data_IF_887301776342
#
_entry.id   IF_887301776342
#
_cell.length_a   1.000
_cell.length_b   1.000
_cell.length_c   1.000
_cell.angle_alpha   90.00
_cell.angle_beta   90.00
_cell.angle_gamma   90.00
#
_symmetry.space_group_name_H-M   'P 1'
#
loop_
_entity.id
_entity.type
_entity.pdbx_description
1 polymer ?
#
# COMPACT_ATOMS: atom_id res chain seq x y z
N UNK A 1 -15.67 -50.35 -9.62
CA UNK A 1 -16.26 -48.85 -10.00
C UNK A 1 -14.99 -48.68 -11.50
N UNK A 2 -16.03 -48.27 -12.45
CA UNK A 2 -15.23 -48.38 -13.92
C UNK A 2 -14.77 -46.56 -13.95
N UNK A 3 -13.36 -46.85 -14.08
CA UNK A 3 -13.27 -45.01 -13.96
C UNK A 3 -13.10 -44.80 -15.95
N UNK A 4 -14.40 -44.33 -16.21
CA UNK A 4 -14.42 -43.69 -17.67
C UNK A 4 -13.25 -42.55 -17.84
N UNK A 5 -12.68 -43.16 -18.44
CA UNK A 5 -11.38 -42.02 -18.72
C UNK A 5 -12.31 -41.34 -20.39
N UNK A 6 -12.73 -40.44 -20.08
CA UNK A 6 -13.53 -39.35 -21.09
C UNK A 6 -11.70 -38.61 -21.47
N UNK A 7 -11.52 -39.01 -23.06
CA UNK A 7 -10.54 -37.96 -23.96
C UNK A 7 -10.65 -36.36 -23.33
N UNK A 8 -9.31 -35.94 -22.93
CA UNK A 8 -9.37 -34.45 -22.12
C UNK A 8 -9.51 -33.70 -23.43
N UNK A 9 -9.93 -32.74 -22.50
CA UNK A 9 -10.54 -31.41 -24.07
C UNK A 9 -8.98 -30.89 -24.47
N UNK A 10 -9.05 -30.72 -26.06
CA UNK A 10 -7.79 -30.17 -26.45
C UNK A 10 -7.55 -29.01 -26.14
N UNK A 11 -8.30 -28.19 -25.62
CA UNK A 11 -7.84 -26.74 -24.99
C UNK A 11 -6.82 -27.11 -23.61
N UNK A 12 -7.26 -27.80 -22.61
CA UNK A 12 -6.89 -27.83 -21.62
C UNK A 12 -5.69 -29.08 -21.76
N UNK A 13 -5.18 -29.47 -22.70
CA UNK A 13 -3.86 -30.13 -23.36
C UNK A 13 -3.12 -29.22 -23.85
N UNK A 14 -3.52 -28.33 -24.77
CA UNK A 14 -2.76 -26.95 -24.90
C UNK A 14 -2.41 -26.54 -24.30
N UNK A 15 -2.93 -25.35 -23.34
CA UNK A 15 -3.02 -25.02 -22.31
C UNK A 15 -1.78 -25.39 -21.16
N UNK A 16 -2.07 -26.70 -21.17
CA UNK A 16 -0.92 -27.92 -20.58
C UNK A 16 0.40 -27.89 -20.86
N UNK A 17 0.45 -28.39 -22.33
CA UNK A 17 1.63 -28.24 -23.01
C UNK A 17 2.48 -26.81 -23.37
N UNK A 18 1.59 -26.09 -22.95
CA UNK A 18 2.07 -24.63 -23.03
C UNK A 18 2.81 -24.26 -22.28
N UNK A 19 2.48 -24.67 -20.61
CA UNK A 19 3.02 -24.37 -19.71
C UNK A 19 4.08 -25.15 -19.42
N UNK A 20 4.05 -26.40 -19.73
CA UNK A 20 5.03 -27.37 -19.83
C UNK A 20 6.07 -26.62 -20.68
N UNK A 21 5.99 -26.12 -21.82
CA UNK A 21 7.06 -25.59 -22.54
C UNK A 21 7.49 -24.16 -21.86
N UNK A 22 6.81 -23.25 -21.18
CA UNK A 22 7.18 -22.46 -20.36
C UNK A 22 8.19 -22.67 -19.61
N UNK A 23 8.15 -24.05 -18.70
CA UNK A 23 8.79 -24.49 -17.73
C UNK A 23 10.17 -24.75 -17.87
N UNK A 24 9.99 -25.60 -19.28
CA UNK A 24 10.75 -26.14 -19.83
C UNK A 24 12.31 -24.65 -20.59
N UNK A 25 11.76 -23.83 -21.27
CA UNK A 25 12.45 -22.55 -21.15
C UNK A 25 12.95 -21.99 -20.12
N UNK A 26 11.94 -22.16 -19.02
CA UNK A 26 12.70 -21.27 -17.65
C UNK A 26 13.67 -22.04 -16.97
N UNK A 27 13.85 -23.59 -16.92
CA UNK A 27 14.79 -24.47 -16.45
C UNK A 27 15.87 -24.89 -17.38
N UNK A 28 16.15 -24.24 -18.84
CA UNK A 28 17.22 -24.29 -19.80
C UNK A 28 17.92 -23.02 -19.16
N UNK A 29 17.22 -21.38 -18.99
CA UNK A 29 17.61 -20.67 -18.51
C UNK A 29 18.14 -20.76 -17.31
N UNK A 30 17.66 -21.67 -16.24
CA UNK A 30 17.91 -21.23 -14.68
C UNK A 30 19.65 -22.60 -14.59
N UNK A 31 19.35 -23.70 -15.57
CA UNK A 31 20.13 -24.50 -15.10
C UNK A 31 21.58 -24.16 -15.97
N UNK A 32 21.57 -23.33 -16.90
CA UNK A 32 22.46 -22.86 -17.79
C UNK A 32 23.68 -21.92 -16.95
N UNK A 33 24.52 -21.90 -16.57
CA UNK A 33 25.17 -21.26 -15.29
C UNK A 33 25.61 -20.24 -16.14
N UNK A 34 26.11 -19.99 -17.31
CA UNK A 34 26.24 -18.54 -17.76
C UNK A 34 25.42 -17.84 -18.40
N UNK A 35 24.20 -18.30 -18.76
CA UNK A 35 23.04 -17.06 -19.17
C UNK A 35 22.64 -16.80 -17.91
N UNK A 36 22.61 -17.61 -16.61
CA UNK A 36 22.61 -16.84 -15.62
C UNK A 36 23.00 -15.87 -15.17
N UNK A 37 24.13 -15.80 -14.92
CA UNK A 37 25.39 -14.73 -14.57
C UNK A 37 25.42 -13.57 -15.44
N UNK A 38 26.11 -13.96 -16.53
CA UNK A 38 25.95 -12.91 -18.00
C UNK A 38 24.94 -13.32 -19.07
N UNK A 39 23.80 -13.35 -18.70
CA UNK A 39 22.60 -13.43 -19.71
C UNK A 39 21.94 -12.13 -20.12
N UNK A 40 22.42 -11.72 -21.37
CA UNK A 40 22.47 -10.61 -22.24
C UNK A 40 22.02 -11.04 -23.30
N UNK A 41 21.26 -9.97 -23.88
CA UNK A 41 20.44 -9.96 -25.17
C UNK A 41 21.35 -9.56 -26.51
N UNK A 42 22.29 -9.91 -26.49
CA UNK A 42 22.86 -8.95 -27.74
C UNK A 42 22.20 -8.61 -28.86
N UNK A 43 21.07 -8.85 -29.29
CA UNK A 43 20.32 -8.80 -30.33
C UNK A 43 19.62 -7.76 -30.20
N UNK A 44 19.07 -7.88 -29.23
CA UNK A 44 17.64 -6.63 -28.30
C UNK A 44 19.20 -5.29 -28.15
N UNK A 45 19.91 -5.87 -27.67
CA UNK A 45 21.06 -4.28 -27.50
C UNK A 45 21.54 -4.17 -28.49
N UNK A 46 21.94 -4.72 -29.78
CA UNK A 46 22.24 -4.18 -31.13
C UNK A 46 20.87 -3.08 -31.52
N UNK A 47 19.77 -3.64 -31.63
CA UNK A 47 18.64 -2.80 -32.70
C UNK A 47 18.04 -1.30 -31.47
N UNK A 48 18.49 -1.80 -29.99
CA UNK A 48 18.33 -0.47 -29.56
C UNK A 48 19.68 0.41 -29.93
N UNK A 49 20.65 0.13 -30.13
CA UNK A 49 22.19 0.81 -30.89
C UNK A 49 21.91 1.63 -32.39
N UNK A 50 21.05 0.63 -33.00
CA UNK A 50 20.79 1.27 -33.87
C UNK A 50 19.58 1.64 -34.43
N UNK A 51 18.39 1.75 -33.26
CA UNK A 51 17.38 2.89 -32.94
C UNK A 51 18.23 4.10 -32.70
N UNK A 52 19.11 4.12 -31.49
CA UNK A 52 19.96 5.52 -31.08
C UNK A 52 20.40 6.08 -32.42
N UNK A 53 20.83 5.12 -33.18
CA UNK A 53 21.78 5.65 -34.37
C UNK A 53 20.95 6.27 -35.34
N UNK A 54 19.49 5.92 -36.06
CA UNK A 54 18.76 6.49 -36.69
C UNK A 54 18.03 7.95 -35.81
N UNK A 55 17.70 7.81 -34.72
CA UNK A 55 17.45 9.14 -33.79
C UNK A 55 18.13 10.20 -33.78
N UNK A 56 19.70 9.86 -33.84
CA UNK A 56 20.74 10.91 -33.83
C UNK A 56 20.69 11.50 -34.89
N UNK A 57 20.98 10.65 -36.26
CA UNK A 57 20.45 11.15 -37.76
C UNK A 57 19.57 11.75 -38.03
N UNK A 58 18.24 11.87 -37.38
CA UNK A 58 16.97 12.65 -37.85
C UNK A 58 17.71 13.69 -37.08
N UNK A 59 17.85 13.87 -35.41
CA UNK A 59 18.16 15.37 -34.85
C UNK A 59 19.14 16.12 -35.28
N UNK A 60 20.31 15.21 -35.79
CA UNK A 60 21.11 16.21 -36.70
C UNK A 60 20.76 16.63 -38.05
N UNK A 61 19.87 15.49 -38.79
CA UNK A 61 18.92 16.15 -40.28
C UNK A 61 18.07 17.63 -39.91
N UNK A 62 17.40 17.40 -38.72
CA UNK A 62 16.85 18.66 -38.43
C UNK A 62 17.60 19.96 -38.16
N UNK A 63 19.13 19.65 -37.50
CA UNK A 63 19.91 20.55 -37.17
C UNK A 63 20.33 21.49 -38.48
N UNK A 64 20.72 20.42 -39.50
CA UNK A 64 21.21 20.58 -40.21
C UNK A 64 20.39 21.67 -41.31
N UNK A 65 18.75 21.60 -41.04
CA UNK A 65 17.70 22.03 -41.68
C UNK A 65 17.42 23.29 -41.43
N UNK A 66 17.33 23.66 -39.75
CA UNK A 66 17.58 24.96 -38.75
C UNK A 66 18.69 25.79 -39.80
N UNK A 67 19.79 24.73 -39.45
CA UNK A 67 20.77 25.81 -39.79
C UNK A 67 20.92 27.10 -41.63
N UNK A 68 20.16 25.61 -42.68
CA UNK A 68 19.98 26.22 -43.49
C UNK A 68 18.93 27.25 -44.00
N UNK A 69 17.53 27.34 -42.55
CA UNK A 69 16.79 28.42 -42.85
C UNK A 69 17.65 29.52 -42.05
N UNK A 70 18.14 29.03 -41.41
CA UNK A 70 18.76 30.42 -40.78
C UNK A 70 19.70 30.94 -41.88
N UNK A 71 21.00 30.84 -42.79
CA UNK A 71 21.13 31.19 -43.47
C UNK A 71 20.03 31.98 -44.57
N UNK A 72 19.52 31.75 -44.94
CA UNK A 72 18.18 31.75 -46.04
C UNK A 72 17.32 33.02 -44.97
N UNK A 73 17.22 33.54 -44.01
CA UNK A 73 16.74 34.04 -43.15
C UNK A 73 17.60 35.71 -42.87
N UNK A 74 19.16 35.01 -42.83
CA UNK A 74 19.72 36.10 -42.68
C UNK A 74 20.02 37.10 -43.84
N UNK A 75 20.10 36.11 -45.39
CA UNK A 75 20.28 36.82 -46.67
C UNK A 75 19.10 37.27 -46.87
N UNK A 76 17.58 37.30 -46.83
CA UNK A 76 16.62 37.75 -47.25
C UNK A 76 16.94 39.44 -45.90
N UNK A 77 17.35 39.38 -44.54
CA UNK A 77 17.54 40.64 -43.77
C UNK A 77 18.33 41.03 -44.32
N UNK A 78 19.48 41.43 -45.22
CA UNK A 78 20.73 41.60 -45.93
C UNK A 78 20.04 42.14 -46.77
N UNK A 79 19.21 41.29 -47.92
CA UNK A 79 18.71 42.26 -48.81
C UNK A 79 17.66 43.23 -48.66
N UNK A 80 16.91 43.12 -47.68
CA UNK A 80 15.39 43.93 -47.03
C UNK A 80 16.66 45.51 -46.43
N UNK A 81 17.35 45.18 -46.23
CA UNK A 81 18.77 46.03 -45.41
C UNK A 81 19.12 47.19 -46.67
N UNK A 82 19.17 46.19 -47.25
CA UNK A 82 19.93 46.92 -48.56
C UNK A 82 19.04 47.36 -49.51
N UNK A 83 17.78 47.43 -49.78
CA UNK A 83 16.51 47.91 -50.07
C UNK A 83 16.14 49.09 -49.39
N UNK A 84 16.19 49.23 -47.83
CA UNK A 84 16.33 50.55 -47.22
C UNK A 84 17.19 51.46 -47.00
N UNK A 85 18.23 51.39 -47.82
CA UNK A 85 19.40 51.95 -47.61
C UNK A 85 19.01 52.66 -49.04
N UNK A 86 18.80 51.94 -50.16
CA UNK A 86 18.63 52.28 -51.44
C UNK A 86 17.56 53.37 -51.69
N UNK A 87 16.38 53.10 -50.70
CA UNK A 87 15.11 53.97 -50.47
C UNK A 87 15.58 55.34 -49.84
N UNK A 88 16.50 55.33 -48.79
CA UNK A 88 16.92 56.47 -48.23
C UNK A 88 17.69 57.41 -48.91
N UNK A 89 18.48 57.03 -49.73
CA UNK A 89 19.08 57.91 -50.95
C UNK A 89 18.61 58.06 -52.13
N UNK A 90 17.69 57.26 -52.12
CA UNK A 90 16.74 57.40 -53.17
C UNK A 90 15.56 58.77 -52.98
N UNK A 91 14.56 59.03 -51.88
CA UNK A 91 13.77 59.89 -51.52
C UNK A 91 14.71 61.18 -51.68
N UNK A 92 15.33 62.08 -50.68
CA UNK A 92 16.41 63.04 -50.87
C UNK A 92 16.76 63.77 -52.61
N UNK A 93 17.25 62.73 -53.53
CA UNK A 93 17.72 62.37 -54.86
C UNK A 93 15.89 63.47 -55.28
N UNK A 94 15.07 62.77 -55.28
CA UNK A 94 13.67 63.16 -56.03
C UNK A 94 13.15 64.45 -55.42
N UNK A 95 13.50 64.60 -53.59
CA UNK A 95 12.65 65.62 -53.21
C UNK A 95 13.99 66.93 -54.35
N UNK A 96 14.54 66.46 -54.28
CA UNK A 96 16.03 67.59 -54.98
C UNK A 96 15.59 67.75 -56.52
N UNK A 97 15.24 66.82 -57.45
CA UNK A 97 14.66 66.68 -58.48
C UNK A 97 13.55 67.38 -58.70
N UNK A 98 12.85 67.50 -58.20
CA UNK A 98 11.59 68.27 -57.66
C UNK A 98 11.38 69.63 -57.76
N UNK A 99 12.32 70.50 -57.37
CA UNK A 99 12.38 72.01 -57.96
C UNK A 99 12.69 72.29 -59.05
N UNK A 100 13.86 71.32 -59.82
CA UNK A 100 14.58 71.42 -60.99
C UNK A 100 13.41 71.00 -62.27
N UNK A 101 12.07 70.04 -61.70
CA UNK A 101 11.50 70.24 -63.08
C UNK A 101 9.88 70.70 -62.99
N UNK A 102 9.69 71.04 -62.07
CA UNK A 102 8.20 71.43 -61.58
C UNK A 102 8.80 73.40 -61.47
N UNK A 103 10.06 73.57 -60.26
CA UNK A 103 9.88 74.95 -60.50
C UNK A 103 11.00 75.72 -61.05
N UNK A 104 10.99 75.69 -62.52
CA UNK A 104 11.95 76.36 -63.35
C UNK A 104 11.43 78.01 -63.47
N UNK A 105 12.23 78.62 -63.64
CA UNK A 105 11.89 80.61 -63.95
C UNK A 105 10.89 80.85 -64.81
N UNK A 106 11.32 79.85 -65.69
CA UNK A 106 10.43 80.03 -67.23
C UNK A 106 9.39 79.17 -67.36
N UNK A 107 8.96 78.93 -66.38
CA UNK A 107 7.67 78.13 -66.27
C UNK A 107 6.66 79.22 -65.00
N UNK A 108 6.82 80.11 -64.53
CA UNK A 108 6.47 81.32 -64.18
C UNK A 108 5.22 81.96 -64.59
N UNK A 109 3.83 82.26 -64.40
CA UNK A 109 3.35 83.26 -65.24
C UNK A 109 3.27 84.58 -65.47
N UNK A 110 4.28 84.72 -64.65
CA UNK A 110 4.98 86.46 -64.68
C UNK A 110 6.31 86.63 -65.53
N UNK A 111 7.18 85.49 -66.07
CA UNK A 111 7.85 85.93 -66.86
C UNK A 111 8.43 86.69 -67.94
N UNK A 112 6.89 86.73 -68.55
CA UNK A 112 6.86 87.09 -69.72
C UNK A 112 7.04 88.93 -69.70
N UNK A 113 7.06 89.30 -68.63
CA UNK A 113 7.66 90.88 -68.09
C UNK A 113 8.64 91.31 -67.36
N UNK A 114 9.51 89.84 -67.43
CA UNK A 114 11.16 90.30 -66.79
C UNK A 114 12.15 89.25 -67.80
N UNK A 115 11.77 89.25 -68.89
CA UNK A 115 12.43 88.31 -70.11
C UNK A 115 13.62 89.50 -70.26
N UNK A 116 14.80 89.55 -70.28
CA UNK A 116 15.47 90.73 -70.66
C UNK A 116 15.98 90.74 -72.21
N UNK A 117 15.22 90.17 -73.32
CA UNK A 117 15.12 89.95 -74.65
C UNK A 117 13.44 90.74 -75.34
N UNK A 118 13.05 90.87 -74.45
CA UNK A 118 11.91 91.45 -74.67
C UNK A 118 11.87 92.18 -75.80
N UNK A 119 12.45 93.49 -76.02
CA UNK A 119 12.86 94.30 -77.38
C UNK A 119 13.44 93.66 -78.91
N UNK A 120 13.53 92.54 -78.68
CA UNK A 120 14.09 91.77 -80.18
C UNK A 120 12.88 90.94 -80.44
N UNK A 121 12.26 90.26 -79.64
CA UNK A 121 10.81 89.86 -80.00
C UNK A 121 9.40 89.87 -80.62
N UNK A 122 9.64 91.63 -80.84
CA UNK A 122 8.60 92.28 -81.34
C UNK A 122 8.42 91.98 -82.99
N UNK A 123 7.35 91.39 -83.54
CA UNK A 123 7.29 91.46 -84.88
C UNK A 123 6.83 92.52 -85.54
N UNK A 124 7.56 93.35 -86.78
CA UNK A 124 7.13 94.02 -87.83
C UNK A 124 6.01 93.38 -88.45
N UNK A 125 5.12 94.20 -88.28
CA UNK A 125 3.46 93.99 -88.87
C UNK A 125 3.89 94.08 -90.90
N UNK A 126 3.11 93.29 -91.28
CA UNK A 126 2.94 93.71 -92.93
C UNK A 126 3.99 92.59 -93.64
N UNK A 127 3.60 91.40 -93.73
CA UNK A 127 3.97 90.42 -95.14
C UNK A 127 2.95 89.33 -95.11
N UNK A 128 2.21 89.62 -96.30
CA UNK A 128 1.54 88.28 -97.10
C UNK A 128 0.56 87.72 -96.37
N UNK A 129 -0.67 87.60 -97.71
CA UNK A 129 -1.78 87.22 -97.59
C UNK A 129 -2.42 86.24 -96.23
N UNK A 130 -1.45 85.16 -95.91
CA UNK A 130 -1.93 84.15 -94.71
C UNK A 130 -1.45 84.39 -93.06
N UNK A 131 -2.02 85.08 -92.40
CA UNK A 131 -1.48 85.41 -90.95
C UNK A 131 -2.28 85.58 -90.14
N UNK A 132 -2.52 85.64 -88.62
CA UNK A 132 -3.37 85.46 -87.97
C UNK A 132 -3.42 86.34 -86.66
N UNK A 133 -2.83 87.64 -87.29
CA UNK A 133 -2.48 88.70 -86.74
C UNK A 133 -4.51 89.92 -86.98
N UNK A 134 -5.15 89.44 -87.50
CA UNK A 134 -6.19 90.00 -87.67
C UNK A 134 -6.91 90.27 -86.46
N UNK A 135 -7.60 90.35 -85.56
CA UNK A 135 -8.19 90.63 -84.69
C UNK A 135 -9.69 91.55 -85.17
N UNK A 136 -10.81 91.11 -84.74
CA UNK A 136 -11.90 91.54 -85.60
C UNK A 136 -11.77 92.97 -85.43
N UNK A 137 -11.24 93.98 -84.75
CA UNK A 137 -11.20 95.25 -84.98
C UNK A 137 -10.62 96.03 -86.07
N UNK A 138 -9.69 95.22 -86.84
CA UNK A 138 -8.83 95.49 -87.60
C UNK A 138 -9.34 95.67 -89.17
N UNK A 139 -10.97 95.15 -89.14
CA UNK A 139 -11.56 94.93 -90.57
C UNK A 139 -10.97 94.50 -91.54
N UNK A 140 -9.88 93.77 -91.54
CA UNK A 140 -9.20 93.46 -92.59
C UNK A 140 -9.83 91.89 -93.12
N UNK A 141 -10.09 91.03 -92.50
CA UNK A 141 -10.85 89.95 -92.40
C UNK A 141 -12.07 90.13 -91.90
N UNK A 142 -12.72 89.22 -92.58
CA UNK A 142 -14.03 88.58 -92.05
C UNK A 142 -14.56 87.16 -91.76
N UNK A 143 -13.83 86.15 -90.98
CA UNK A 143 -14.16 84.95 -90.87
C UNK A 143 -15.40 83.98 -90.83
N UNK A 144 -16.33 85.06 -91.46
CA UNK A 144 -17.41 84.44 -91.20
C UNK A 144 -18.38 83.59 -92.32
N UNK A 145 -17.63 83.48 -93.76
CA UNK A 145 -17.51 83.04 -94.57
C UNK A 145 -17.10 81.06 -94.83
N UNK A 146 -17.53 80.45 -93.42
CA UNK A 146 -17.04 79.02 -93.51
C UNK A 146 -17.32 78.20 -94.73
N UNK A 147 -16.21 77.68 -95.79
CA UNK A 147 -16.12 77.24 -96.38
C UNK A 147 -16.38 75.53 -96.22
N UNK A 148 -15.89 75.09 -95.06
CA UNK A 148 -15.60 74.14 -94.29
C UNK A 148 -16.55 73.43 -93.09
N UNK A 149 -17.64 74.54 -93.46
CA UNK A 149 -18.75 74.19 -92.18
C UNK A 149 -19.34 73.05 -92.23
N UNK A 150 -19.57 72.00 -93.10
CA UNK A 150 -20.20 70.68 -93.36
C UNK A 150 -19.20 69.56 -92.89
N UNK A 151 -17.88 69.75 -93.10
CA UNK A 151 -17.21 68.54 -93.10
C UNK A 151 -16.81 68.83 -91.46
N UNK A 152 -16.55 69.92 -90.86
CA UNK A 152 -16.47 70.66 -89.37
C UNK A 152 -18.12 69.75 -88.82
N UNK A 153 -18.98 70.00 -89.28
CA UNK A 153 -20.69 69.52 -88.77
C UNK A 153 -20.29 67.88 -88.39
N UNK A 154 -19.60 67.15 -89.86
CA UNK A 154 -19.69 65.57 -89.34
C UNK A 154 -18.67 65.15 -89.06
N UNK A 155 -17.46 65.34 -88.38
CA UNK A 155 -16.81 65.40 -87.52
C UNK A 155 -17.21 65.74 -85.93
N UNK A 156 -17.91 66.92 -86.04
CA UNK A 156 -18.88 67.09 -84.41
C UNK A 156 -19.96 65.76 -84.35
N UNK A 157 -20.84 65.17 -85.42
CA UNK A 157 -21.65 64.08 -85.55
C UNK A 157 -20.68 62.70 -85.05
N UNK A 158 -19.96 62.43 -85.64
CA UNK A 158 -18.68 61.19 -85.65
C UNK A 158 -18.18 61.71 -84.32
N UNK A 159 -17.96 62.40 -83.86
CA UNK A 159 -16.95 63.00 -82.36
C UNK A 159 -18.10 62.14 -81.64
N UNK A 160 -19.37 62.80 -81.67
CA UNK A 160 -20.75 62.80 -80.51
C UNK A 160 -20.97 61.38 -80.40
N UNK A 161 -20.81 60.49 -81.57
CA UNK A 161 -21.30 59.16 -81.56
C UNK A 161 -20.14 58.26 -81.32
N UNK A 162 -18.94 58.57 -81.31
CA UNK A 162 -17.67 57.70 -80.45
C UNK A 162 -17.60 57.82 -79.00
N UNK A 163 -18.51 59.32 -78.51
CA UNK A 163 -18.68 59.63 -77.00
C UNK A 163 -19.62 58.74 -76.71
N UNK A 164 -20.88 58.84 -77.14
CA UNK A 164 -22.32 57.58 -76.67
C UNK A 164 -21.48 56.60 -76.72
N UNK A 165 -21.01 55.80 -77.77
CA UNK A 165 -20.60 54.76 -78.16
C UNK A 165 -19.69 54.41 -76.46
N UNK A 166 -18.75 55.10 -75.96
CA UNK A 166 -17.78 55.12 -74.85
C UNK A 166 -18.38 54.92 -73.93
N UNK A 167 -19.68 56.12 -73.99
CA UNK A 167 -20.96 56.02 -72.12
C UNK A 167 -21.39 54.62 -72.16
N UNK A 168 -21.99 54.35 -73.77
CA UNK A 168 -22.83 52.91 -73.45
C UNK A 168 -21.98 51.59 -73.30
N UNK A 169 -20.75 51.55 -73.38
CA UNK A 169 -19.75 50.86 -73.32
C UNK A 169 -19.31 50.69 -71.30
N UNK A 170 -19.15 51.89 -70.86
CA UNK A 170 -18.60 52.11 -69.48
C UNK A 170 -19.81 51.69 -68.42
N UNK A 171 -21.32 52.22 -68.82
CA UNK A 171 -22.43 51.99 -68.77
C UNK A 171 -22.53 50.42 -68.62
N UNK A 172 -22.29 49.67 -69.71
CA UNK A 172 -22.01 47.91 -69.61
C UNK A 172 -21.50 47.89 -68.90
N UNK A 173 -19.95 47.76 -68.46
CA UNK A 173 -18.87 47.33 -68.07
C UNK A 173 -19.26 47.85 -66.21
N UNK A 174 -19.97 48.80 -65.82
CA UNK A 174 -20.01 49.22 -64.48
C UNK A 174 -21.31 48.17 -63.91
N UNK A 175 -22.44 47.65 -65.27
CA UNK A 175 -23.56 46.86 -64.58
C UNK A 175 -22.85 45.15 -64.86
N UNK A 176 -22.18 45.18 -65.66
CA UNK A 176 -21.33 43.91 -65.36
C UNK A 176 -20.68 43.33 -63.94
N UNK A 177 -20.10 44.48 -63.90
CA UNK A 177 -18.98 44.54 -62.42
C UNK A 177 -20.05 44.54 -61.18
N UNK A 178 -20.90 45.33 -61.21
CA UNK A 178 -21.76 45.45 -60.20
C UNK A 178 -23.08 43.55 -59.74
N UNK A 179 -23.13 42.98 -61.18
CA UNK A 179 -23.89 41.55 -61.17
C UNK A 179 -22.14 40.54 -60.58
N UNK A 180 -21.30 41.25 -60.53
CA UNK A 180 -20.15 39.89 -60.67
C UNK A 180 -20.20 40.29 -59.10
N UNK A 181 -19.96 41.68 -58.55
CA UNK A 181 -19.59 42.04 -57.16
C UNK A 181 -21.49 41.46 -56.42
N UNK A 182 -22.51 41.49 -56.95
CA UNK A 182 -23.43 40.59 -56.25
C UNK A 182 -23.59 38.74 -56.34
N UNK A 183 -22.79 38.36 -57.59
CA UNK A 183 -22.49 36.94 -57.36
C UNK A 183 -21.57 36.91 -56.26
N UNK A 184 -20.82 37.32 -55.92
CA UNK A 184 -19.39 37.07 -55.32
C UNK A 184 -20.03 37.29 -54.05
N UNK A 185 -20.80 37.84 -53.71
CA UNK A 185 -21.49 38.44 -52.46
C UNK A 185 -22.54 37.27 -52.10
N UNK A 186 -23.22 36.62 -53.08
CA UNK A 186 -24.46 35.60 -52.64
C UNK A 186 -23.51 34.37 -52.53
N UNK A 187 -22.19 34.11 -53.62
CA UNK A 187 -21.18 33.07 -52.91
C UNK A 187 -20.42 33.15 -51.30
N UNK A 188 -20.31 34.52 -50.66
CA UNK A 188 -19.43 34.71 -49.90
C UNK A 188 -20.74 34.41 -48.39
N UNK A 189 -21.97 34.68 -48.64
CA UNK A 189 -23.02 34.26 -47.90
C UNK A 189 -23.38 32.59 -48.07
N UNK A 190 -23.30 32.42 -49.22
CA UNK A 190 -23.06 30.52 -49.35
C UNK A 190 -22.29 29.77 -48.53
N UNK A 191 -21.05 30.06 -48.90
CA UNK A 191 -19.79 29.92 -47.37
C UNK A 191 -20.02 29.97 -45.95
N UNK A 192 -20.34 31.08 -46.09
CA UNK A 192 -20.14 31.62 -44.61
C UNK A 192 -21.36 30.97 -44.09
N UNK A 193 -22.88 30.48 -44.41
CA UNK A 193 -24.03 29.44 -43.99
C UNK A 193 -23.57 28.56 -43.96
N UNK A 194 -22.71 28.05 -45.03
CA UNK A 194 -22.41 26.37 -44.82
C UNK A 194 -21.20 26.07 -43.59
N UNK A 195 -20.47 27.19 -43.50
CA UNK A 195 -19.27 27.23 -42.17
C UNK A 195 -20.19 26.83 -40.90
N UNK A 196 -21.48 27.93 -41.00
CA UNK A 196 -22.08 27.80 -39.37
C UNK A 196 -22.60 26.94 -39.29
N UNK A 197 -23.13 26.24 -39.95
CA UNK A 197 -23.89 24.80 -40.32
C UNK A 197 -22.87 23.99 -39.85
N UNK A 198 -21.57 23.75 -40.69
CA UNK A 198 -20.70 22.47 -40.21
C UNK A 198 -20.09 22.87 -38.83
N UNK A 199 -19.65 23.76 -37.51
CA UNK A 199 -19.66 24.61 -36.56
C UNK A 199 -20.57 24.02 -35.68
N UNK A 200 -22.34 24.22 -35.94
CA UNK A 200 -22.73 23.97 -35.45
C UNK A 200 -22.90 21.79 -34.83
N UNK A 201 -22.76 21.14 -36.12
CA UNK A 201 -22.75 20.10 -36.11
C UNK A 201 -21.72 19.39 -35.72
N UNK A 202 -20.15 20.20 -35.99
CA UNK A 202 -19.16 19.65 -35.17
C UNK A 202 -19.10 19.61 -33.61
N UNK A 203 -19.97 21.18 -32.90
CA UNK A 203 -20.02 21.61 -31.76
C UNK A 203 -21.54 20.09 -30.97
N UNK A 204 -22.40 19.52 -31.81
CA UNK A 204 -23.19 18.80 -31.15
C UNK A 204 -22.61 17.58 -31.51
N UNK A 205 -21.63 17.31 -32.23
CA UNK A 205 -20.74 15.94 -32.09
C UNK A 205 -19.99 16.07 -30.32
N UNK A 206 -19.15 16.96 -30.71
CA UNK A 206 -18.00 17.25 -29.40
C UNK A 206 -18.99 17.12 -27.73
N UNK A 207 -20.16 17.41 -27.97
CA UNK A 207 -21.11 17.53 -27.23
C UNK A 207 -21.17 16.39 -26.72
N UNK A 208 -21.58 15.33 -27.68
CA UNK A 208 -22.27 13.33 -27.69
C UNK A 208 -21.11 13.03 -27.33
N UNK A 209 -19.77 13.06 -27.74
CA UNK A 209 -18.86 12.43 -27.39
C UNK A 209 -18.33 12.84 -26.25
N UNK A 210 -18.58 13.91 -25.92
CA UNK A 210 -18.47 14.56 -24.52
C UNK A 210 -19.04 14.08 -23.40
N UNK A 211 -20.40 13.94 -23.85
CA UNK A 211 -20.98 12.88 -22.81
C UNK A 211 -21.22 11.33 -22.60
N UNK A 212 -20.84 10.72 -23.83
CA UNK A 212 -20.60 9.16 -23.82
C UNK A 212 -19.72 8.79 -23.28
N UNK A 213 -17.93 9.34 -23.42
CA UNK A 213 -16.87 9.88 -22.51
C UNK A 213 -17.12 10.37 -20.42
N UNK A 214 -17.94 11.09 -20.75
CA UNK A 214 -18.51 11.25 -19.00
C UNK A 214 -19.10 10.03 -18.49
N UNK A 215 -20.10 9.55 -19.49
CA UNK A 215 -21.07 8.11 -19.16
C UNK A 215 -20.26 7.04 -18.91
N UNK A 216 -19.41 6.31 -19.49
CA UNK A 216 -18.48 5.46 -19.87
C UNK A 216 -16.88 5.94 -18.44
N UNK A 217 -16.92 7.00 -17.94
CA UNK A 217 -15.89 7.49 -16.14
C UNK A 217 -16.53 7.06 -15.57
N UNK A 218 -18.26 7.52 -15.99
CA UNK A 218 -19.04 7.20 -13.98
C UNK A 218 -18.94 5.83 -14.04
N UNK A 219 -19.38 4.57 -15.44
CA UNK A 219 -19.23 3.52 -15.07
C UNK A 219 -18.42 2.52 -14.86
N UNK A 220 -17.23 3.24 -15.13
CA UNK A 220 -15.54 2.80 -14.83
C UNK A 220 -15.61 3.08 -13.57
N UNK A 221 -15.85 4.35 -12.75
CA UNK A 221 -15.56 4.70 -11.17
C UNK A 221 -16.96 3.93 -10.38
N UNK A 222 -17.81 3.78 -10.77
CA UNK A 222 -18.50 2.63 -10.29
C UNK A 222 -18.54 1.40 -9.99
N UNK A 223 -17.48 0.35 -11.22
CA UNK A 223 -16.84 -1.07 -11.22
C UNK A 223 -16.03 -0.62 -10.21
N UNK A 224 -14.78 0.42 -10.03
CA UNK A 224 -13.81 0.21 -9.28
C UNK A 224 -14.19 0.65 -7.87
N UNK A 225 -15.12 1.64 -7.49
CA UNK A 225 -15.87 1.55 -6.20
C UNK A 225 -16.20 0.13 -5.69
N UNK A 226 -16.86 -0.58 -6.71
CA UNK A 226 -17.56 -2.45 -6.26
C UNK A 226 -15.94 -2.91 -6.21
N UNK A 227 -15.31 -3.00 -6.61
CA UNK A 227 -13.88 -4.12 -6.57
C UNK A 227 -13.59 -3.79 -5.93
N UNK A 228 -13.46 -2.31 -5.27
CA UNK A 228 -12.75 -2.25 -3.86
C UNK A 228 -13.19 -2.47 -2.80
N UNK A 229 -14.96 -2.61 -2.63
CA UNK A 229 -15.31 -3.29 -1.51
C UNK A 229 -15.35 -4.29 -1.52
N UNK A 230 -15.33 -5.14 -2.75
CA UNK A 230 -15.09 -6.69 -2.71
C UNK A 230 -13.75 -7.05 -2.23
N UNK A 231 -12.62 -6.60 -2.90
CA UNK A 231 -11.51 -6.49 -1.81
C UNK A 231 -11.54 -6.09 -0.74
N UNK A 232 -12.07 -5.13 0.04
CA UNK A 232 -12.06 -5.09 1.19
C UNK A 232 -12.73 -5.79 2.61
N UNK A 233 -14.27 -6.62 1.78
CA UNK A 233 -14.69 -7.69 2.01
C UNK A 233 -13.50 -8.93 2.07
N UNK A 234 -13.39 -9.31 1.17
CA UNK A 234 -12.04 -10.53 1.49
C UNK A 234 -11.29 -10.72 2.16
N UNK A 235 -10.66 -8.97 2.35
CA UNK A 235 -10.18 -8.64 3.44
C UNK A 235 -10.12 -9.44 4.77
N UNK A 236 -11.26 -8.47 5.36
CA UNK A 236 -12.31 -8.64 6.22
C UNK A 236 -12.21 -10.14 6.72
N UNK A 237 -12.79 -10.81 5.82
CA UNK A 237 -13.25 -12.19 5.82
C UNK A 237 -11.79 -13.29 5.85
N UNK A 238 -10.68 -12.44 5.04
CA UNK A 238 -9.19 -13.43 5.10
C UNK A 238 -8.81 -12.94 7.27
N UNK A 239 -8.64 -11.49 7.49
CA UNK A 239 -8.75 -11.28 8.53
C UNK A 239 -9.30 -11.94 9.55
N UNK A 240 -10.45 -12.49 9.37
CA UNK A 240 -11.83 -12.98 10.19
C UNK A 240 -11.06 -14.40 10.26
N UNK A 241 -10.94 -15.02 9.42
CA UNK A 241 -10.42 -16.53 9.06
C UNK A 241 -8.81 -16.59 9.89
N UNK A 242 -7.70 -15.70 9.64
CA UNK A 242 -6.68 -15.83 10.67
C UNK A 242 -7.34 -15.45 11.90
N UNK A 243 -7.94 -14.85 12.56
CA UNK A 243 -7.95 -14.36 14.19
C UNK A 243 -9.14 -15.56 14.60
N UNK A 244 -9.71 -16.15 13.56
CA UNK A 244 -10.45 -17.79 14.20
C UNK A 244 -9.14 -18.97 14.26
N UNK A 245 -8.49 -18.49 13.13
CA UNK A 245 -7.35 -20.12 13.46
C UNK A 245 -6.29 -19.27 14.35
N UNK A 246 -5.92 -18.48 14.59
CA UNK A 246 -4.60 -18.02 15.73
C UNK A 246 -5.48 -18.18 17.26
N UNK A 247 -6.95 -18.11 17.62
CA UNK A 247 -7.86 -18.23 18.68
C UNK A 247 -8.11 -20.02 18.99
N UNK A 248 -8.29 -20.66 17.95
CA UNK A 248 -8.10 -21.84 17.36
C UNK A 248 -6.99 -23.09 17.75
N UNK A 249 -5.62 -21.48 17.95
CA UNK A 249 -4.71 -22.57 17.57
C UNK A 249 -3.86 -23.41 19.08
N UNK A 250 -3.57 -24.08 19.20
CA UNK A 250 -3.16 -25.20 20.34
C UNK A 250 -2.33 -24.14 20.99
N UNK A 251 -1.82 -23.15 20.93
CA UNK A 251 -0.80 -21.96 21.40
C UNK A 251 -1.69 -21.31 22.19
N UNK A 252 -2.56 -20.73 21.38
CA UNK A 252 -3.80 -19.98 22.43
C UNK A 252 -4.56 -20.58 23.31
N UNK A 253 -5.29 -21.73 23.18
CA UNK A 253 -6.50 -22.58 23.28
C UNK A 253 -6.07 -23.61 24.80
N UNK A 254 -4.56 -23.73 24.96
CA UNK A 254 -3.80 -24.41 25.55
C UNK A 254 -3.87 -26.12 25.26
N UNK A 255 -4.91 -26.12 24.46
CA UNK A 255 -4.95 -27.77 24.01
C UNK A 255 -4.35 -28.22 23.00
N UNK A 256 -2.91 -28.26 23.57
CA UNK A 256 -1.87 -28.96 22.98
C UNK A 256 -2.19 -30.13 23.69
N UNK A 257 -2.67 -31.15 22.43
CA UNK A 257 -2.68 -32.61 23.47
C UNK A 257 -1.24 -32.94 23.58
N UNK A 258 -1.39 -33.28 25.16
CA UNK A 258 0.25 -33.82 25.54
C UNK A 258 0.71 -34.78 24.43
N UNK A 259 1.75 -34.40 23.64
CA UNK A 259 2.78 -34.84 22.34
C UNK A 259 2.79 -35.87 23.06
N UNK A 260 2.34 -37.25 23.06
CA UNK A 260 3.24 -38.35 23.61
C UNK A 260 4.17 -38.78 22.22
N UNK A 261 5.35 -39.15 22.73
CA UNK A 261 6.64 -39.85 21.70
C UNK A 261 6.25 -40.01 20.97
N UNK A 262 6.41 -40.23 19.26
CA UNK A 262 5.60 -41.30 18.73
C UNK A 262 6.49 -42.76 19.12
N UNK A 263 7.34 -42.92 19.44
CA UNK A 263 7.94 -44.49 19.75
C UNK A 263 7.36 -45.11 20.73
N UNK A 264 7.33 -44.03 21.92
CA UNK A 264 6.97 -44.38 23.41
C UNK A 264 5.26 -43.43 23.78
N UNK A 265 4.73 -44.24 24.00
CA UNK A 265 3.04 -43.72 24.08
C UNK A 265 2.94 -42.91 25.46
N UNK A 266 3.52 -44.14 26.09
CA UNK A 266 4.27 -43.63 27.84
C UNK A 266 4.40 -42.46 27.67
N UNK A 267 5.24 -42.05 27.19
CA UNK A 267 6.40 -41.12 27.29
C UNK A 267 5.70 -39.67 26.92
N UNK A 268 6.04 -38.68 28.12
CA UNK A 268 5.56 -37.05 27.32
C UNK A 268 6.77 -36.59 26.77
N UNK A 269 6.42 -35.63 26.00
CA UNK A 269 7.75 -35.08 25.46
C UNK A 269 8.28 -33.93 26.47
N UNK A 270 9.21 -33.44 27.01
CA UNK A 270 9.69 -33.03 28.28
C UNK A 270 9.17 -31.23 27.95
N UNK A 271 8.98 -30.27 26.58
CA UNK A 271 8.92 -29.27 26.37
C UNK A 271 7.68 -28.95 25.97
N UNK A 272 6.76 -30.22 26.18
CA UNK A 272 5.26 -30.05 25.78
C UNK A 272 4.32 -30.64 27.48
N UNK A 273 5.22 -30.68 28.66
CA UNK A 273 4.78 -30.43 29.76
C UNK A 273 3.65 -29.88 30.43
N UNK A 274 2.58 -29.70 30.77
CA UNK A 274 1.45 -28.88 30.88
C UNK A 274 0.99 -29.22 32.61
N UNK A 275 1.44 -30.09 33.30
CA UNK A 275 1.16 -30.99 34.13
C UNK A 275 0.36 -31.96 34.29
N UNK A 276 -0.23 -32.68 35.14
CA UNK A 276 -1.21 -33.72 35.65
C UNK A 276 -2.55 -33.90 34.73
N UNK A 277 -3.36 -34.65 34.00
CA UNK A 277 -4.53 -34.83 33.27
C UNK A 277 -5.40 -34.89 34.68
N UNK A 278 -6.48 -34.29 34.95
CA UNK A 278 -7.53 -34.60 35.82
C UNK A 278 -7.44 -36.05 36.23
N UNK A 279 -7.64 -36.99 35.26
CA UNK A 279 -7.80 -38.04 35.45
C UNK A 279 -6.73 -38.95 36.78
N UNK A 280 -5.32 -39.20 36.28
CA UNK A 280 -4.65 -39.36 37.10
C UNK A 280 -4.75 -38.44 38.38
N UNK A 281 -4.93 -37.07 38.85
CA UNK A 281 -5.48 -36.34 39.76
C UNK A 281 -6.18 -36.86 40.89
N UNK A 282 -7.64 -37.67 39.83
CA UNK A 282 -8.50 -38.41 40.38
C UNK A 282 -8.10 -39.49 41.08
N UNK A 283 -7.18 -40.33 40.26
CA UNK A 283 -6.99 -41.79 41.03
C UNK A 283 -6.02 -41.56 42.02
N UNK A 284 -5.27 -40.54 41.98
CA UNK A 284 -4.26 -40.05 43.15
C UNK A 284 -5.32 -39.87 44.66
N UNK A 285 -6.02 -38.83 44.83
CA UNK A 285 -6.66 -38.46 45.57
C UNK A 285 -7.87 -39.39 46.01
N UNK A 286 -8.18 -41.02 45.13
CA UNK A 286 -9.03 -41.98 45.49
C UNK A 286 -7.70 -42.89 46.93
N UNK A 287 -6.99 -42.43 46.21
CA UNK A 287 -5.61 -43.36 46.85
C UNK A 287 -5.56 -42.77 47.76
N UNK A 288 -5.06 -41.54 48.08
CA UNK A 288 -4.98 -40.87 49.75
C UNK A 288 -5.99 -41.18 50.43
N UNK A 289 -7.19 -40.94 49.89
CA UNK A 289 -8.64 -41.38 50.65
C UNK A 289 -8.54 -42.70 51.25
N UNK A 290 -8.05 -43.55 50.57
CA UNK A 290 -8.23 -45.31 51.08
C UNK A 290 -7.08 -45.36 52.15
N UNK A 291 -5.77 -44.81 51.75
CA UNK A 291 -4.90 -44.99 52.86
C UNK A 291 -5.32 -44.22 53.82
N UNK A 292 -5.93 -43.11 54.16
CA UNK A 292 -6.37 -42.34 55.20
C UNK A 292 -7.38 -43.53 55.79
N UNK A 293 -8.65 -43.97 55.14
CA UNK A 293 -9.00 -45.25 55.82
C UNK A 293 -8.04 -46.24 56.26
N UNK A 294 -7.38 -46.74 55.81
CA UNK A 294 -6.84 -47.80 55.73
C UNK A 294 -5.59 -47.74 57.56
N UNK A 295 -5.33 -46.05 57.24
CA UNK A 295 -4.69 -46.25 58.38
C UNK A 295 -5.44 -45.68 59.76
N UNK A 296 -6.73 -45.61 59.49
CA UNK A 296 -7.86 -45.22 60.95
C UNK A 296 -8.20 -46.89 60.99
N UNK A 297 -8.40 -47.60 60.03
CA UNK A 297 -8.81 -49.00 60.73
C UNK A 297 -7.71 -49.82 61.55
N UNK A 298 -6.24 -49.38 61.19
CA UNK A 298 -5.15 -49.95 61.84
C UNK A 298 -5.00 -49.32 63.46
N UNK A 299 -5.13 -47.96 63.63
CA UNK A 299 -5.27 -47.49 64.86
C UNK A 299 -6.20 -47.94 65.57
N UNK A 300 -7.63 -48.20 65.01
CA UNK A 300 -8.47 -49.01 65.58
C UNK A 300 -8.64 -50.04 66.14
N UNK A 301 -7.54 -51.17 65.30
CA UNK A 301 -7.69 -52.39 65.64
C UNK A 301 -6.34 -52.50 66.81
N UNK A 302 -4.99 -51.77 66.80
CA UNK A 302 -4.07 -51.45 67.61
C UNK A 302 -4.65 -50.53 69.24
N UNK A 303 -6.03 -50.27 69.03
CA UNK A 303 -6.61 -49.64 69.94
C UNK A 303 -7.62 -51.02 70.87
N UNK A 304 -8.09 -51.71 69.78
CA UNK A 304 -8.73 -52.95 70.48
C UNK A 304 -7.40 -53.84 70.74
N UNK A 305 -6.54 -54.08 70.32
CA UNK A 305 -5.46 -55.30 71.30
C UNK A 305 -4.84 -54.61 72.46
N UNK A 306 -4.95 -52.78 72.65
CA UNK A 306 -4.06 -52.22 73.78
C UNK A 306 -5.25 -52.37 74.85
N UNK A 307 -6.55 -52.33 74.66
CA UNK A 307 -7.16 -52.69 75.48
C UNK A 307 -7.42 -53.79 75.87
N UNK A 308 -7.46 -54.96 74.95
CA UNK A 308 -7.31 -56.66 75.59
C UNK A 308 -6.16 -57.10 76.23
N UNK A 309 -5.02 -56.25 76.26
CA UNK A 309 -4.00 -56.36 76.70
C UNK A 309 -4.12 -55.34 78.59
N UNK A 310 -4.97 -54.38 78.38
CA UNK A 310 -5.36 -53.66 79.46
C UNK A 310 -5.98 -54.27 80.13
N UNK A 311 -6.74 -55.15 79.85
CA UNK A 311 -8.32 -56.65 80.78
C UNK A 311 -7.73 -57.09 80.99
N UNK A 312 -6.40 -58.05 80.18
CA UNK A 312 -5.46 -58.92 80.39
C UNK A 312 -4.79 -58.88 81.93
N UNK A 313 -3.75 -57.47 81.94
CA UNK A 313 -3.28 -56.69 83.34
C UNK A 313 -4.04 -56.38 83.78
N UNK A 314 -5.15 -56.00 84.51
CA UNK A 314 -6.14 -56.19 85.00
C UNK A 314 -6.52 -57.43 86.13
N UNK A 315 -6.70 -58.83 85.06
CA UNK A 315 -7.38 -59.90 85.32
C UNK A 315 -6.14 -60.57 86.26
N UNK A 316 -4.76 -60.66 85.65
CA UNK A 316 -3.05 -60.89 85.97
C UNK A 316 -2.91 -60.04 87.47
N UNK A 317 -3.36 -58.47 87.71
CA UNK A 317 -2.84 -57.32 88.75
C UNK A 317 -4.07 -58.36 89.81
N UNK A 318 -5.71 -58.90 89.53
CA UNK A 318 -6.48 -59.42 90.36
C UNK A 318 -6.00 -61.12 91.09
N UNK A 319 -5.42 -61.84 90.30
CA UNK A 319 -5.13 -63.04 90.51
C UNK A 319 -3.91 -62.80 91.52
N UNK A 320 -3.12 -62.29 91.09
CA UNK A 320 -1.97 -61.38 92.28
C UNK A 320 -2.57 -60.90 93.58
N UNK A 321 -3.67 -60.41 93.57
CA UNK A 321 -4.21 -59.86 94.73
C UNK A 321 -4.21 -61.23 95.42
N UNK A 322 -5.51 -61.69 94.61
CA UNK A 322 -5.78 -63.11 95.66
C UNK A 322 -4.88 -64.23 96.07
N UNK A 323 -3.61 -64.59 95.36
CA UNK A 323 -2.00 -65.06 95.61
C UNK A 323 -1.73 -64.32 96.93
N UNK A 324 -1.54 -63.35 97.05
CA UNK A 324 -1.10 -62.64 98.02
C UNK A 324 -1.94 -62.59 99.43
N UNK A 325 -3.33 -62.71 99.13
CA UNK A 325 -3.98 -62.92 100.58
C UNK A 325 -3.66 -64.50 100.58
N UNK A 326 -3.84 -65.47 99.81
CA UNK A 326 -3.49 -66.60 99.74
C UNK A 326 -1.92 -66.95 100.82
N UNK A 327 -1.11 -66.10 100.49
CA UNK A 327 -0.17 -66.38 100.70
C UNK A 327 0.12 -65.71 102.40
N UNK A 328 -0.53 -64.54 102.69
CA UNK A 328 -0.88 -63.98 103.97
C UNK A 328 -1.39 -64.70 105.09
N UNK A 329 -2.63 -65.84 104.60
CA UNK A 329 -3.55 -66.20 105.45
C UNK A 329 -2.60 -67.68 105.58
N UNK A 330 -1.91 -68.17 104.90
CA UNK A 330 -0.99 -69.52 104.66
C UNK A 330 -0.16 -68.64 106.00
N UNK A 331 0.60 -67.53 106.10
CA UNK A 331 1.94 -67.07 106.89
C UNK A 331 1.01 -67.14 108.05
N UNK A 332 -0.19 -66.32 108.15
CA UNK A 332 -1.03 -66.64 109.81
C UNK A 332 -1.12 -68.04 110.32
N UNK A 333 -1.52 -68.51 109.70
CA UNK A 333 -1.64 -70.25 110.30
C UNK A 333 -0.11 -70.82 110.57
N UNK A 334 1.04 -70.48 109.64
CA UNK A 334 2.28 -71.12 110.14
C UNK A 334 2.52 -70.18 111.45
N UNK A 335 2.34 -68.21 112.02
CA UNK A 335 2.67 -68.13 112.64
C UNK A 335 1.82 -68.63 113.96
N UNK A 336 0.56 -69.15 113.76
CA UNK A 336 -0.63 -69.76 115.07
C UNK A 336 0.25 -71.04 115.35
N UNK A 337 0.43 -71.82 114.68
CA UNK A 337 1.73 -72.95 114.54
C UNK A 337 2.67 -73.24 115.53
N UNK A 338 3.18 -72.17 114.89
CA UNK A 338 5.14 -71.68 115.66
C UNK A 338 4.36 -71.48 116.83
N UNK A 339 3.36 -70.17 117.43
CA UNK A 339 2.71 -70.40 118.59
C UNK A 339 2.28 -70.76 119.47
N UNK A 340 1.61 -71.92 119.04
CA UNK A 340 1.55 -73.30 119.43
C UNK A 340 2.71 -74.24 120.03
N UNK A 341 3.49 -74.54 119.22
CA UNK A 341 4.62 -75.10 119.58
C UNK A 341 5.91 -74.57 120.57
N UNK A 342 5.57 -73.12 120.53
CA UNK A 342 6.43 -72.31 121.24
C UNK A 342 6.27 -72.79 122.39
N UNK A 343 5.30 -72.80 122.59
CA UNK A 343 4.09 -72.77 124.00
C UNK A 343 4.29 -73.88 124.87
N UNK A 344 4.15 -75.00 124.01
CA UNK A 344 4.66 -75.97 124.63
C UNK A 344 6.14 -76.43 124.77
N UNK A 345 7.31 -76.12 123.91
CA UNK A 345 8.51 -75.86 124.80
C UNK A 345 8.78 -74.78 125.73
N UNK A 346 8.18 -73.92 125.86
CA UNK A 346 8.12 -72.95 127.03
C UNK A 346 7.59 -73.91 128.49
N UNK A 347 6.13 -74.65 127.75
CA UNK A 347 6.10 -75.38 129.44
C UNK A 347 7.13 -76.89 129.66
N UNK A 348 7.28 -77.30 128.50
CA UNK A 348 8.75 -78.04 128.83
C UNK A 348 9.89 -77.25 129.50
N UNK A 349 10.45 -76.46 129.23
CA UNK A 349 11.71 -75.69 129.79
C UNK A 349 11.32 -75.34 131.02
N UNK A 350 10.04 -74.82 131.09
CA UNK A 350 9.62 -74.80 133.07
C UNK A 350 9.02 -75.60 133.46
N UNK A 351 9.26 -77.00 132.82
CA UNK A 351 8.92 -78.09 134.44
C UNK A 351 10.26 -79.07 134.35
N UNK A 352 11.15 -78.79 133.13
CA UNK A 352 12.42 -78.96 133.64
C UNK A 352 13.50 -78.31 134.38
N UNK A 353 13.08 -77.10 134.63
CA UNK A 353 13.86 -76.23 135.45
C UNK A 353 13.17 -76.32 136.81
N UNK A 354 11.87 -76.44 136.92
CA UNK A 354 11.08 -76.98 138.45
C UNK A 354 11.74 -78.34 138.84
N UNK A 355 12.08 -79.31 138.12
CA UNK A 355 12.66 -80.11 138.38
C UNK A 355 14.16 -79.99 138.73
N UNK A 356 14.83 -79.25 138.03
CA UNK A 356 16.52 -78.93 138.54
C UNK A 356 15.65 -78.24 139.93
N UNK A 357 14.97 -77.06 139.92
CA UNK A 357 15.08 -76.33 141.46
C UNK A 357 14.57 -76.89 142.50
N UNK A 358 13.97 -78.69 142.33
CA UNK A 358 13.47 -79.02 143.60
C UNK A 358 14.29 -80.07 143.38
N UNK A 359 14.74 -81.16 142.79
CA UNK A 359 15.38 -81.95 143.31
C UNK A 359 16.84 -82.06 143.11
N UNK A 360 17.67 -81.16 142.41
CA UNK A 360 19.18 -81.49 142.12
C UNK A 360 19.56 -79.79 143.23
N UNK A 361 18.95 -78.39 142.98
CA UNK A 361 19.55 -77.80 144.11
C UNK A 361 18.93 -77.46 144.88
N UNK A 362 17.61 -78.88 145.77
CA UNK A 362 17.91 -78.60 147.33
C UNK A 362 18.78 -79.72 147.99
N UNK A 363 19.70 -79.39 148.63
CA UNK A 363 20.37 -79.98 149.48
C UNK A 363 19.68 -80.28 150.68
N UNK A 364 19.56 -81.72 151.17
CA UNK A 364 19.00 -82.30 152.41
C UNK A 364 20.85 -82.30 153.64
N UNK A 365 20.44 -82.19 154.82
CA UNK A 365 21.42 -82.07 155.34
C UNK A 365 21.65 -83.62 155.79
N UNK A 366 22.88 -84.11 155.53
CA UNK A 366 23.26 -86.13 155.95
C UNK A 366 22.66 -85.92 157.63
N UNK A 367 22.52 -87.32 158.10
CA UNK A 367 22.79 -87.32 159.33
C UNK A 367 24.47 -87.05 160.24
N UNK A 368 25.03 -86.94 159.18
CA UNK A 368 26.89 -86.93 159.61
C UNK A 368 26.76 -85.49 161.05
N UNK A 369 26.04 -84.67 161.40
CA UNK A 369 25.94 -83.31 162.06
C UNK A 369 25.30 -83.50 163.42
N UNK A 370 25.18 -84.85 164.26
CA UNK A 370 24.62 -85.19 165.44
C UNK A 370 25.83 -85.38 166.43
N UNK A 371 27.47 -84.98 166.30
CA UNK A 371 28.40 -85.35 166.93
C UNK A 371 29.03 -84.74 167.63
N UNK A 372 28.57 -83.31 167.85
CA UNK A 372 28.75 -82.58 169.36
C UNK A 372 28.78 -82.42 170.47
N UNK A 373 29.49 -82.97 171.66
CA UNK A 373 30.19 -82.81 172.74
C UNK A 373 29.51 -84.30 173.43
N UNK A 374 30.24 -85.47 173.18
CA UNK A 374 30.42 -86.64 173.75
C UNK A 374 31.31 -87.23 174.80
N UNK A 375 32.51 -86.18 175.06
CA UNK A 375 33.18 -87.07 176.51
C UNK A 375 34.66 -85.93 176.56
N UNK A 376 35.00 -85.51 178.43
CA UNK A 376 35.84 -84.98 178.85
C UNK A 376 37.31 -85.59 178.40
N UNK A 377 38.07 -84.96 177.40
CA UNK A 377 39.27 -84.97 177.41
C UNK A 377 39.80 -84.20 176.23
#
# INVERSE_FOLDING_TARGET
MFNLNLPPDPKEVAAIEARRNRERERQNRFFDVRTRVIGVDVRALNSQVQEQKLREAAERSKEAAYGANQVHFDLVAQMLQKKEEERKRWLPQKVQEFPAQGQQLKKMHEFCLWDPDQPWKGYSACRGDTKPQCGPASMQCLSREDLDRTTCRRMQQEFKHSLEKQVKEQQQARAEEISADELRDKLRLAVDTRAAQLAKLEESCCKAMRYAVANANKVQAAEQAERKRQEHQREQATSFKDIQHQVNSGLLTGKHHITQHAEAPSQVLPHSWKGMTPEPRTTIKKFQEAQCHEKQAQRQAEKALEAQWGSQAINLAQAALELEEQEKELCAEFRRGLGSFNQQLAQEQKAQQNYLNSIIYTNQPTAHYLQFNTSSR
#
